data_IF_571565806743
#
_entry.id   IF_571565806743
#
_cell.length_a   1.000
_cell.length_b   1.000
_cell.length_c   1.000
_cell.angle_alpha   90.00
_cell.angle_beta   90.00
_cell.angle_gamma   90.00
#
_symmetry.space_group_name_H-M   'P 1'
#
loop_
_entity.id
_entity.type
_entity.pdbx_description
1 polymer ?
2 polymer ?
3 polymer ?
4 water ?
#
# COMPACT_ATOMS: atom_id res chain seq x y z
N UNK A 1 3.28 19.40 7.83
CA UNK A 1 2.41 18.38 7.30
C UNK A 1 2.79 17.00 7.76
N UNK A 2 1.92 16.02 7.55
CA UNK A 2 2.35 14.63 7.97
C UNK A 2 3.43 14.19 6.98
N UNK A 3 4.51 13.62 7.51
CA UNK A 3 5.61 13.17 6.54
C UNK A 3 6.22 11.93 7.18
N UNK A 4 6.54 10.95 6.32
CA UNK A 4 7.21 9.74 6.75
C UNK A 4 8.51 9.71 5.91
N UNK A 5 9.68 9.82 6.54
CA UNK A 5 10.97 9.87 5.71
C UNK A 5 11.78 8.64 6.07
N UNK A 6 12.03 7.84 5.06
CA UNK A 6 12.73 6.58 5.20
C UNK A 6 14.23 6.72 4.91
N UNK A 7 15.00 5.76 5.38
CA UNK A 7 16.43 5.67 5.13
C UNK A 7 16.72 5.35 3.65
N UNK A 8 18.00 5.47 3.28
CA UNK A 8 18.42 5.38 1.90
C UNK A 8 18.58 3.94 1.38
N UNK A 9 18.87 3.85 0.09
CA UNK A 9 18.98 2.55 -0.57
C UNK A 9 20.09 1.70 0.04
N UNK A 10 19.88 0.39 -0.03
CA UNK A 10 20.81 -0.61 0.51
C UNK A 10 21.17 -1.62 -0.56
N UNK A 11 22.42 -2.06 -0.54
CA UNK A 11 22.91 -3.09 -1.46
C UNK A 11 23.62 -4.12 -0.62
N UNK A 12 23.12 -5.35 -0.66
CA UNK A 12 23.48 -6.38 0.30
C UNK A 12 23.70 -7.69 -0.45
N UNK A 13 24.36 -8.63 0.22
CA UNK A 13 24.58 -9.96 -0.30
C UNK A 13 23.69 -10.95 0.45
N UNK A 14 23.37 -12.10 -0.15
CA UNK A 14 22.52 -13.07 0.56
C UNK A 14 23.14 -13.44 1.90
N UNK A 15 22.29 -13.60 2.91
CA UNK A 15 22.71 -13.96 4.24
C UNK A 15 22.85 -12.77 5.18
N UNK A 16 23.01 -11.57 4.66
CA UNK A 16 23.21 -10.37 5.46
C UNK A 16 21.87 -9.93 6.05
N UNK A 17 21.95 -8.95 6.96
CA UNK A 17 20.79 -8.29 7.52
C UNK A 17 20.77 -6.83 7.09
N UNK A 18 19.59 -6.22 7.12
CA UNK A 18 19.45 -4.79 6.89
C UNK A 18 18.38 -4.27 7.83
N UNK A 19 18.60 -3.02 8.33
CA UNK A 19 17.52 -2.37 9.21
C UNK A 19 17.19 -1.02 8.54
N UNK A 20 15.94 -0.87 8.12
CA UNK A 20 15.41 0.29 7.41
C UNK A 20 14.66 1.16 8.42
N UNK A 21 14.76 2.48 8.28
CA UNK A 21 13.98 3.33 9.29
C UNK A 21 12.94 4.14 8.54
N UNK A 22 11.96 4.62 9.29
CA UNK A 22 10.84 5.43 8.80
C UNK A 22 10.54 6.44 9.91
N UNK A 23 10.93 7.69 9.72
CA UNK A 23 10.79 8.71 10.74
C UNK A 23 9.54 9.54 10.45
N UNK A 24 8.64 9.60 11.41
CA UNK A 24 7.32 10.21 11.25
C UNK A 24 7.29 11.58 11.89
N UNK A 25 6.70 12.54 11.20
CA UNK A 25 6.51 13.87 11.78
C UNK A 25 5.16 14.42 11.36
N UNK A 26 4.74 15.46 12.08
CA UNK A 26 3.52 16.17 11.77
C UNK A 26 2.27 15.62 12.41
N UNK A 27 2.42 14.59 13.25
CA UNK A 27 1.30 14.04 14.02
C UNK A 27 1.92 13.29 15.20
N UNK A 28 1.06 12.91 16.14
CA UNK A 28 1.50 12.15 17.32
C UNK A 28 1.81 10.70 16.94
N UNK A 29 3.09 10.34 16.99
CA UNK A 29 3.54 9.05 16.46
C UNK A 29 2.79 7.86 17.06
N UNK A 30 2.59 7.88 18.38
CA UNK A 30 1.97 6.72 19.05
C UNK A 30 0.46 6.71 18.95
N UNK A 31 -0.14 7.67 18.24
CA UNK A 31 -1.58 7.68 18.11
C UNK A 31 -2.10 6.78 16.98
N UNK A 32 -1.23 6.37 16.05
CA UNK A 32 -1.67 5.64 14.88
C UNK A 32 -0.66 4.53 14.60
N UNK A 33 -1.16 3.43 14.03
CA UNK A 33 -0.33 2.30 13.66
C UNK A 33 0.53 2.61 12.44
N UNK A 34 1.51 1.75 12.22
CA UNK A 34 2.36 1.79 11.06
C UNK A 34 2.29 0.45 10.34
N UNK A 35 2.10 0.48 9.03
CA UNK A 35 2.07 -0.69 8.18
C UNK A 35 3.33 -0.73 7.32
N UNK A 36 3.64 -1.96 6.86
CA UNK A 36 4.86 -2.07 5.96
C UNK A 36 4.33 -2.77 4.68
N UNK A 37 4.88 -2.32 3.54
CA UNK A 37 4.35 -2.83 2.20
C UNK A 37 5.61 -3.03 1.36
N UNK A 38 5.66 -4.16 0.63
CA UNK A 38 6.91 -4.40 -0.21
C UNK A 38 6.47 -4.33 -1.69
N UNK A 39 7.40 -3.93 -2.55
CA UNK A 39 7.03 -3.96 -4.03
C UNK A 39 8.31 -4.39 -4.78
N UNK A 40 8.34 -5.64 -5.25
CA UNK A 40 9.52 -6.04 -6.12
C UNK A 40 9.53 -5.23 -7.43
N UNK A 41 10.74 -5.01 -8.01
CA UNK A 41 10.77 -4.18 -9.21
C UNK A 41 9.87 -4.69 -10.35
N UNK A 42 9.01 -3.84 -10.90
CA UNK A 42 8.08 -4.42 -11.97
C UNK A 42 6.87 -5.15 -11.47
N UNK A 43 6.71 -5.26 -10.15
CA UNK A 43 5.63 -6.07 -9.60
C UNK A 43 4.73 -5.26 -8.75
N UNK A 44 3.69 -5.86 -8.11
CA UNK A 44 2.67 -5.17 -7.36
C UNK A 44 2.99 -4.98 -5.87
N UNK A 45 2.04 -4.37 -5.18
CA UNK A 45 2.17 -4.13 -3.74
C UNK A 45 1.84 -5.40 -2.95
N UNK A 46 2.58 -5.63 -1.86
CA UNK A 46 2.39 -6.78 -0.96
C UNK A 46 2.37 -6.27 0.49
N UNK A 47 1.30 -6.58 1.20
CA UNK A 47 1.20 -6.18 2.61
C UNK A 47 2.05 -7.07 3.49
N UNK A 48 2.89 -6.45 4.32
CA UNK A 48 3.77 -7.24 5.18
C UNK A 48 3.26 -7.39 6.60
N UNK A 49 2.35 -6.52 7.05
CA UNK A 49 1.88 -6.51 8.42
C UNK A 49 1.89 -5.12 8.98
N UNK A 50 1.63 -5.04 10.29
CA UNK A 50 1.61 -3.75 10.96
C UNK A 50 2.25 -3.84 12.35
N UNK A 51 2.55 -2.68 12.92
CA UNK A 51 2.99 -2.59 14.30
C UNK A 51 2.11 -1.56 14.99
N UNK A 52 1.74 -1.88 16.25
CA UNK A 52 1.06 -0.90 17.09
C UNK A 52 2.12 0.01 17.72
N UNK A 53 1.95 1.30 17.57
CA UNK A 53 2.86 2.25 18.20
C UNK A 53 2.50 2.53 19.65
N UNK A 54 1.41 1.94 20.16
CA UNK A 54 1.12 1.96 21.60
C UNK A 54 1.86 0.82 22.30
N UNK A 55 1.67 -0.40 21.82
CA UNK A 55 2.23 -1.56 22.51
C UNK A 55 3.62 -1.93 21.99
N UNK A 56 3.97 -1.52 20.77
CA UNK A 56 5.15 -2.03 20.13
C UNK A 56 4.99 -3.41 19.52
N UNK A 57 3.81 -3.99 19.60
CA UNK A 57 3.65 -5.38 19.17
C UNK A 57 3.44 -5.46 17.66
N UNK A 58 4.23 -6.26 16.97
CA UNK A 58 4.06 -6.44 15.52
C UNK A 58 3.13 -7.61 15.24
N UNK A 59 2.39 -7.49 14.12
CA UNK A 59 1.60 -8.58 13.54
C UNK A 59 2.02 -8.73 12.10
N UNK A 60 2.53 -9.91 11.76
CA UNK A 60 3.08 -10.17 10.44
C UNK A 60 2.07 -10.85 9.54
N UNK A 61 2.08 -10.45 8.27
CA UNK A 61 1.38 -11.24 7.26
C UNK A 61 2.05 -12.61 7.17
N UNK A 62 1.27 -13.61 6.76
CA UNK A 62 1.76 -14.98 6.68
C UNK A 62 3.02 -15.10 5.85
N UNK A 63 3.11 -14.35 4.74
CA UNK A 63 4.26 -14.46 3.87
C UNK A 63 5.52 -13.83 4.49
N UNK A 64 5.39 -13.10 5.60
CA UNK A 64 6.47 -12.32 6.18
C UNK A 64 6.76 -12.73 7.62
N UNK A 65 6.49 -13.98 7.95
CA UNK A 65 6.75 -14.48 9.28
C UNK A 65 8.11 -15.17 9.30
N UNK A 66 8.93 -14.83 10.28
CA UNK A 66 10.19 -15.53 10.44
C UNK A 66 11.43 -14.67 10.42
N UNK A 67 11.70 -14.02 9.29
CA UNK A 67 12.94 -13.28 9.00
C UNK A 67 12.76 -11.77 9.11
N UNK A 68 11.53 -11.32 9.32
CA UNK A 68 11.20 -9.89 9.25
C UNK A 68 10.84 -9.42 10.65
N UNK A 69 11.33 -8.24 11.01
CA UNK A 69 11.10 -7.74 12.36
C UNK A 69 10.68 -6.27 12.25
N UNK A 70 9.51 -5.95 12.79
CA UNK A 70 9.10 -4.55 12.93
C UNK A 70 9.43 -4.11 14.37
N UNK A 71 9.97 -2.90 14.53
CA UNK A 71 10.27 -2.37 15.86
C UNK A 71 10.10 -0.87 15.83
N UNK A 72 10.31 -0.23 16.99
CA UNK A 72 10.10 1.20 17.13
C UNK A 72 11.22 1.82 17.97
N UNK A 73 11.43 3.13 17.78
CA UNK A 73 12.09 3.97 18.78
C UNK A 73 11.19 5.19 18.91
N UNK A 74 10.26 5.11 19.86
CA UNK A 74 9.26 6.15 20.04
C UNK A 74 9.89 7.49 20.41
N UNK A 75 11.05 7.47 21.09
CA UNK A 75 11.66 8.73 21.48
C UNK A 75 12.07 9.60 20.29
N UNK A 76 12.25 9.01 19.11
CA UNK A 76 12.57 9.76 17.90
C UNK A 76 11.53 9.49 16.82
N UNK A 77 10.34 9.07 17.22
CA UNK A 77 9.21 8.93 16.28
C UNK A 77 9.55 8.04 15.08
N UNK A 78 10.26 6.94 15.31
CA UNK A 78 10.76 6.13 14.21
C UNK A 78 10.29 4.69 14.29
N UNK A 79 9.86 4.17 13.14
CA UNK A 79 9.53 2.77 12.96
C UNK A 79 10.66 2.12 12.16
N UNK A 80 10.99 0.87 12.47
CA UNK A 80 12.07 0.16 11.79
C UNK A 80 11.57 -1.16 11.23
N UNK A 81 12.18 -1.56 10.12
CA UNK A 81 12.00 -2.89 9.57
C UNK A 81 13.37 -3.51 9.41
N UNK A 82 13.56 -4.70 9.98
CA UNK A 82 14.80 -5.43 9.78
C UNK A 82 14.48 -6.70 9.01
N UNK A 83 15.32 -7.01 8.04
CA UNK A 83 15.22 -8.25 7.30
C UNK A 83 16.50 -9.00 7.56
N UNK A 84 16.35 -10.23 8.10
CA UNK A 84 17.47 -11.09 8.40
C UNK A 84 17.61 -12.20 7.36
N UNK A 85 18.83 -12.73 7.24
CA UNK A 85 19.10 -13.81 6.29
C UNK A 85 18.60 -13.47 4.88
N UNK A 86 19.00 -12.30 4.39
CA UNK A 86 18.54 -11.79 3.10
C UNK A 86 18.68 -12.84 2.01
N UNK A 87 17.69 -12.87 1.11
CA UNK A 87 17.68 -13.74 -0.05
C UNK A 87 17.52 -12.87 -1.30
N UNK A 88 17.91 -13.42 -2.46
CA UNK A 88 17.76 -12.67 -3.72
C UNK A 88 16.35 -12.15 -3.89
N UNK A 89 15.35 -12.97 -3.54
CA UNK A 89 13.99 -12.57 -3.71
C UNK A 89 13.51 -11.48 -2.81
N UNK A 90 14.35 -11.00 -1.88
CA UNK A 90 14.00 -9.85 -1.06
C UNK A 90 14.24 -8.52 -1.74
N UNK A 91 14.82 -8.52 -2.95
CA UNK A 91 15.05 -7.26 -3.67
C UNK A 91 13.70 -6.58 -3.91
N UNK A 92 13.54 -5.36 -3.41
CA UNK A 92 12.26 -4.70 -3.45
C UNK A 92 12.41 -3.29 -2.91
N UNK A 93 11.41 -2.46 -3.19
CA UNK A 93 11.21 -1.24 -2.44
C UNK A 93 10.28 -1.55 -1.27
N UNK A 94 10.70 -1.14 -0.07
CA UNK A 94 9.93 -1.34 1.14
C UNK A 94 9.40 0.03 1.56
N UNK A 95 8.09 0.10 1.80
CA UNK A 95 7.41 1.32 2.21
C UNK A 95 6.87 1.16 3.65
N UNK A 96 7.03 2.21 4.46
CA UNK A 96 6.17 2.34 5.61
C UNK A 96 4.95 3.15 5.19
N UNK A 97 3.82 2.85 5.81
CA UNK A 97 2.59 3.52 5.46
C UNK A 97 1.73 3.67 6.72
N UNK A 98 1.30 4.90 6.99
CA UNK A 98 0.56 5.18 8.21
C UNK A 98 -0.83 4.59 8.16
N UNK A 99 -1.26 3.99 9.30
CA UNK A 99 -2.65 3.57 9.41
C UNK A 99 -3.58 4.71 9.76
N UNK A 100 -4.39 5.14 8.80
CA UNK A 100 -5.33 6.21 9.01
C UNK A 100 -6.28 5.84 10.14
N UNK A 101 -6.69 6.79 10.97
CA UNK A 101 -7.73 6.48 11.95
C UNK A 101 -9.02 6.13 11.23
N UNK A 102 -9.91 5.35 11.89
CA UNK A 102 -9.80 4.87 13.27
C UNK A 102 -9.03 3.56 13.44
N UNK A 103 -8.96 2.72 12.40
CA UNK A 103 -8.57 1.33 12.60
C UNK A 103 -7.27 0.97 11.92
N UNK A 104 -6.74 1.83 11.05
CA UNK A 104 -5.43 1.62 10.44
C UNK A 104 -5.40 0.85 9.14
N UNK A 105 -6.55 0.54 8.53
CA UNK A 105 -6.60 -0.32 7.34
C UNK A 105 -6.63 0.47 6.05
N UNK A 106 -6.65 1.80 6.14
CA UNK A 106 -6.44 2.71 5.01
C UNK A 106 -5.08 3.35 5.23
N UNK A 107 -4.24 3.43 4.19
CA UNK A 107 -2.87 3.92 4.34
C UNK A 107 -2.84 5.33 3.77
N UNK A 108 -2.95 6.34 4.64
CA UNK A 108 -3.17 7.71 4.19
C UNK A 108 -1.91 8.46 3.82
N UNK A 109 -0.77 8.14 4.43
CA UNK A 109 0.51 8.75 4.16
C UNK A 109 1.55 7.66 4.06
N UNK A 110 2.41 7.76 3.06
CA UNK A 110 3.42 6.75 2.76
C UNK A 110 4.80 7.36 2.83
N UNK A 111 5.75 6.60 3.34
CA UNK A 111 7.14 6.94 3.14
C UNK A 111 7.51 6.92 1.66
N UNK A 112 8.71 7.46 1.36
CA UNK A 112 9.14 7.53 -0.03
C UNK A 112 9.65 6.21 -0.54
N UNK A 113 9.79 5.21 0.32
CA UNK A 113 10.30 3.90 -0.06
C UNK A 113 11.80 3.82 0.14
N UNK A 114 12.25 2.61 0.52
CA UNK A 114 13.66 2.27 0.60
C UNK A 114 13.90 1.04 -0.27
N UNK A 115 14.75 1.20 -1.28
CA UNK A 115 15.17 0.08 -2.12
C UNK A 115 16.21 -0.75 -1.38
N UNK A 116 15.92 -2.05 -1.25
CA UNK A 116 16.89 -3.02 -0.75
C UNK A 116 17.16 -3.92 -1.93
N UNK A 117 18.42 -3.94 -2.37
CA UNK A 117 18.84 -4.78 -3.49
C UNK A 117 19.77 -5.86 -2.96
N UNK A 118 19.46 -7.11 -3.26
CA UNK A 118 20.29 -8.25 -2.86
C UNK A 118 20.94 -8.81 -4.10
N UNK A 119 22.28 -8.80 -4.13
CA UNK A 119 22.99 -9.20 -5.43
C UNK A 119 23.31 -10.66 -5.26
N UNK A 120 23.02 -11.43 -6.27
CA UNK A 120 23.19 -12.88 -6.30
C UNK A 120 24.38 -13.32 -7.13
N UNK A 121 25.04 -12.40 -7.83
CA UNK A 121 26.12 -12.73 -8.73
C UNK A 121 25.67 -13.03 -10.14
N UNK A 122 24.37 -13.09 -10.38
CA UNK A 122 23.86 -13.50 -11.68
C UNK A 122 22.36 -13.60 -11.71
N UNK B 1 -16.35 -5.41 14.75
CA UNK B 1 -15.70 -6.58 14.16
C UNK B 1 -14.38 -6.27 13.45
N UNK B 2 -14.23 -5.08 12.86
CA UNK B 2 -12.94 -4.69 12.29
C UNK B 2 -11.94 -4.46 13.41
N UNK B 3 -10.78 -5.11 13.31
CA UNK B 3 -9.72 -4.95 14.31
C UNK B 3 -9.16 -3.55 14.25
N UNK B 4 -9.00 -2.93 15.43
CA UNK B 4 -8.31 -1.65 15.52
C UNK B 4 -6.81 -1.94 15.60
N UNK B 5 -6.05 -1.60 14.56
CA UNK B 5 -4.64 -1.96 14.52
C UNK B 5 -3.87 -1.44 15.72
N UNK B 6 -4.10 -0.18 16.11
CA UNK B 6 -3.20 0.38 17.13
C UNK B 6 -3.54 -0.07 18.52
N UNK B 7 -4.79 -0.45 18.75
N UNK C 1 0.31 -10.36 -11.03
CA UNK C 1 -0.89 -9.64 -10.65
C UNK C 1 -2.13 -10.49 -10.78
N UNK C 2 -2.15 -11.39 -11.76
CA UNK C 2 -3.35 -12.17 -12.03
C UNK C 2 -3.67 -13.19 -10.94
N UNK C 3 -2.74 -13.45 -10.02
CA UNK C 3 -2.93 -14.40 -8.93
C UNK C 3 -3.24 -13.70 -7.62
N UNK C 4 -3.45 -12.39 -7.63
CA UNK C 4 -3.71 -11.64 -6.42
C UNK C 4 -5.07 -11.98 -5.79
N UNK C 5 -5.16 -11.74 -4.48
CA UNK C 5 -6.39 -11.99 -3.74
C UNK C 5 -7.58 -11.20 -4.29
N UNK C 6 -7.36 -9.91 -4.59
CA UNK C 6 -8.37 -9.10 -5.26
C UNK C 6 -8.00 -9.05 -6.74
N UNK C 7 -8.99 -9.22 -7.62
CA UNK C 7 -8.71 -9.27 -9.05
C UNK C 7 -9.02 -7.93 -9.69
N UNK C 8 -8.02 -7.37 -10.36
CA UNK C 8 -8.15 -6.18 -11.18
C UNK C 8 -7.75 -6.53 -12.61
N UNK C 9 -8.32 -5.87 -13.63
CA UNK C 9 -7.79 -6.07 -14.98
C UNK C 9 -6.35 -5.59 -15.03
N UNK C 10 -5.45 -6.28 -15.73
CA UNK C 10 -4.06 -5.81 -15.76
C UNK C 10 -3.91 -4.48 -16.43
N UNK C 11 -4.77 -4.17 -17.40
CA UNK C 11 -4.66 -2.92 -18.13
C UNK C 11 -6.05 -2.33 -18.33
N UNK C 12 -6.06 -1.02 -18.48
CA UNK C 12 -7.25 -0.28 -18.85
C UNK C 12 -6.79 0.91 -19.68
N UNK C 13 -7.71 1.48 -20.47
CA UNK C 13 -7.36 2.58 -21.36
C UNK C 13 -8.54 3.53 -21.49
N UNK C 14 -8.23 4.80 -21.73
CA UNK C 14 -9.24 5.76 -22.17
C UNK C 14 -8.54 6.85 -22.92
N UNK C 15 -9.32 7.75 -23.51
CA UNK C 15 -8.79 8.89 -24.23
C UNK C 15 -8.97 10.15 -23.40
N UNK C 16 -8.21 11.22 -23.66
CA UNK C 16 -8.41 12.46 -22.94
C UNK C 16 -9.86 12.87 -22.88
N UNK C 17 -10.31 13.24 -21.68
CA UNK C 17 -11.66 13.68 -21.45
C UNK C 17 -12.68 12.60 -21.25
N UNK C 18 -12.32 11.35 -21.51
CA UNK C 18 -13.25 10.23 -21.37
C UNK C 18 -13.35 9.82 -19.90
N UNK C 19 -14.45 9.15 -19.57
CA UNK C 19 -14.57 8.48 -18.27
C UNK C 19 -14.23 7.01 -18.42
N UNK C 20 -13.51 6.48 -17.43
CA UNK C 20 -13.14 5.07 -17.40
C UNK C 20 -13.41 4.52 -16.00
N UNK C 21 -13.81 3.26 -15.95
CA UNK C 21 -14.06 2.59 -14.69
C UNK C 21 -13.24 1.31 -14.65
N UNK C 22 -12.60 1.04 -13.50
CA UNK C 22 -11.85 -0.18 -13.34
C UNK C 22 -12.30 -0.91 -12.08
N UNK C 23 -12.38 -2.22 -12.19
CA UNK C 23 -12.97 -3.02 -11.12
C UNK C 23 -11.94 -3.76 -10.27
N UNK C 24 -12.44 -4.25 -9.12
CA UNK C 24 -11.62 -4.89 -8.09
C UNK C 24 -12.50 -5.93 -7.43
N UNK C 25 -12.32 -7.21 -7.79
CA UNK C 25 -13.23 -8.26 -7.33
C UNK C 25 -12.62 -9.04 -6.18
N UNK C 26 -13.32 -9.08 -5.06
CA UNK C 26 -12.91 -9.88 -3.91
C UNK C 26 -13.99 -10.87 -3.52
N UNK C 27 -14.24 -10.96 -2.21
CA UNK C 27 -15.14 -11.94 -1.62
C UNK C 27 -15.98 -11.26 -0.54
N UNK C 28 -16.93 -12.03 -0.01
CA UNK C 28 -17.77 -11.48 1.04
C UNK C 28 -17.03 -11.34 2.36
N UNK C 29 -15.80 -11.84 2.45
CA UNK C 29 -14.95 -11.69 3.63
C UNK C 29 -14.08 -10.46 3.54
N UNK C 30 -14.15 -9.68 2.45
CA UNK C 30 -13.29 -8.51 2.30
C UNK C 30 -14.09 -7.38 1.63
N UNK C 31 -14.02 -7.24 0.31
CA UNK C 31 -14.71 -6.16 -0.38
C UNK C 31 -16.20 -6.19 -0.07
N UNK C 32 -16.80 -7.39 -0.11
CA UNK C 32 -18.22 -7.52 0.15
C UNK C 32 -18.61 -7.53 1.61
N UNK C 33 -17.64 -7.56 2.53
CA UNK C 33 -17.96 -7.69 3.93
C UNK C 33 -17.76 -6.43 4.76
N UNK C 34 -16.95 -5.49 4.28
CA UNK C 34 -16.54 -4.34 5.08
C UNK C 34 -16.47 -3.13 4.18
N UNK C 35 -16.40 -1.95 4.80
CA UNK C 35 -16.32 -0.70 4.06
C UNK C 35 -14.94 -0.08 4.23
N UNK C 36 -13.90 -0.89 4.07
CA UNK C 36 -12.51 -0.47 4.13
C UNK C 36 -11.80 -0.87 2.83
N UNK C 37 -12.39 -0.47 1.70
CA UNK C 37 -11.79 -0.60 0.39
C UNK C 37 -11.07 0.70 0.05
N UNK C 38 -9.80 0.60 -0.31
CA UNK C 38 -9.01 1.78 -0.69
C UNK C 38 -8.53 1.62 -2.14
N UNK C 39 -8.20 2.77 -2.74
CA UNK C 39 -7.56 2.81 -4.04
C UNK C 39 -6.34 3.70 -3.91
N UNK C 40 -5.25 3.23 -4.51
CA UNK C 40 -3.96 3.93 -4.53
C UNK C 40 -3.51 4.12 -5.97
N UNK C 41 -3.00 5.31 -6.23
CA UNK C 41 -2.41 5.65 -7.52
C UNK C 41 -0.89 5.64 -7.38
N UNK C 42 -0.17 5.07 -8.35
CA UNK C 42 1.27 5.05 -8.29
C UNK C 42 1.88 5.41 -9.64
N UNK C 43 2.63 6.49 -9.65
CA UNK C 43 3.42 6.90 -10.80
C UNK C 43 4.81 6.27 -10.72
N UNK C 44 5.48 6.13 -11.88
CA UNK C 44 6.79 5.46 -11.89
C UNK C 44 7.77 6.14 -10.94
N UNK C 45 8.46 5.31 -10.15
CA UNK C 45 9.46 5.80 -9.21
C UNK C 45 8.93 6.49 -7.97
N UNK C 46 7.57 6.46 -7.78
CA UNK C 46 6.99 7.27 -6.62
C UNK C 46 6.24 6.29 -5.74
N UNK C 47 6.08 6.66 -4.48
CA UNK C 47 5.25 5.90 -3.55
C UNK C 47 3.80 5.93 -4.03
N UNK C 48 3.03 4.89 -3.72
CA UNK C 48 1.58 4.97 -3.88
C UNK C 48 1.01 6.16 -3.12
N UNK C 49 -0.07 6.68 -3.68
CA UNK C 49 -0.85 7.79 -3.12
C UNK C 49 -2.29 7.36 -2.93
N UNK C 50 -2.84 7.59 -1.74
CA UNK C 50 -4.25 7.30 -1.47
C UNK C 50 -5.13 8.24 -2.29
N UNK C 51 -6.06 7.66 -3.06
CA UNK C 51 -7.01 8.48 -3.80
C UNK C 51 -8.45 8.24 -3.37
N UNK C 52 -8.79 7.04 -2.87
CA UNK C 52 -10.15 6.76 -2.40
C UNK C 52 -10.00 5.87 -1.18
N UNK C 53 -10.79 6.13 -0.14
CA UNK C 53 -10.79 5.26 1.04
C UNK C 53 -12.21 5.02 1.51
N UNK C 54 -12.39 3.96 2.28
CA UNK C 54 -13.73 3.62 2.78
C UNK C 54 -14.73 3.59 1.63
N UNK C 55 -14.32 2.96 0.53
CA UNK C 55 -15.11 2.69 -0.67
C UNK C 55 -15.27 3.91 -1.57
N UNK C 56 -15.66 5.05 -0.97
CA UNK C 56 -16.08 6.20 -1.77
C UNK C 56 -15.57 7.54 -1.26
N UNK C 57 -14.83 7.59 -0.17
CA UNK C 57 -14.36 8.86 0.36
C UNK C 57 -13.07 9.29 -0.33
N UNK C 58 -12.90 10.59 -0.48
CA UNK C 58 -11.72 11.14 -1.12
C UNK C 58 -10.90 11.98 -0.14
N UNK C 59 -9.60 11.77 -0.04
CA UNK C 59 -8.75 12.66 0.76
C UNK C 59 -8.80 14.07 0.24
N UNK C 60 -8.61 15.03 1.14
CA UNK C 60 -8.56 16.41 0.70
C UNK C 60 -7.42 16.56 -0.30
N UNK C 61 -7.65 17.33 -1.35
CA UNK C 61 -6.66 17.55 -2.37
C UNK C 61 -6.76 16.61 -3.56
N UNK C 62 -7.40 15.46 -3.41
CA UNK C 62 -7.59 14.56 -4.56
C UNK C 62 -8.74 15.11 -5.39
N UNK C 63 -8.57 15.27 -6.72
CA UNK C 63 -9.62 15.83 -7.56
C UNK C 63 -10.90 15.01 -7.51
N UNK C 64 -12.03 15.73 -7.62
CA UNK C 64 -13.31 15.04 -7.64
C UNK C 64 -13.56 14.24 -8.92
N UNK C 65 -12.62 14.24 -9.88
CA UNK C 65 -12.73 13.36 -11.03
C UNK C 65 -12.57 11.89 -10.64
N UNK C 66 -12.02 11.60 -9.46
CA UNK C 66 -11.87 10.23 -8.97
C UNK C 66 -13.06 9.92 -8.06
N UNK C 67 -13.72 8.79 -8.27
CA UNK C 67 -14.82 8.38 -7.39
C UNK C 67 -14.79 6.85 -7.25
N UNK C 68 -15.35 6.36 -6.15
CA UNK C 68 -15.38 4.94 -5.89
C UNK C 68 -16.74 4.48 -5.45
N UNK C 69 -17.02 3.19 -5.72
CA UNK C 69 -18.28 2.58 -5.32
C UNK C 69 -18.04 1.07 -5.18
N UNK C 70 -19.04 0.35 -4.70
CA UNK C 70 -18.96 -1.11 -4.75
C UNK C 70 -20.35 -1.67 -4.92
N UNK C 71 -20.41 -2.91 -5.39
CA UNK C 71 -21.66 -3.67 -5.54
C UNK C 71 -21.32 -5.13 -5.30
N UNK C 72 -21.97 -5.74 -4.31
CA UNK C 72 -21.60 -7.11 -3.95
C UNK C 72 -20.14 -7.18 -3.55
N UNK C 73 -19.38 -8.08 -4.18
CA UNK C 73 -17.98 -8.27 -3.85
C UNK C 73 -17.04 -7.53 -4.78
N UNK C 74 -17.55 -6.57 -5.57
CA UNK C 74 -16.73 -5.88 -6.56
C UNK C 74 -16.75 -4.38 -6.28
N UNK C 75 -15.57 -3.81 -6.08
CA UNK C 75 -15.41 -2.37 -5.97
C UNK C 75 -14.99 -1.80 -7.32
N UNK C 76 -15.32 -0.53 -7.56
CA UNK C 76 -14.99 0.11 -8.83
C UNK C 76 -14.50 1.53 -8.59
N UNK C 77 -13.44 1.88 -9.30
CA UNK C 77 -12.90 3.22 -9.35
C UNK C 77 -13.27 3.81 -10.69
N UNK C 78 -13.81 5.02 -10.69
CA UNK C 78 -14.09 5.77 -11.91
C UNK C 78 -13.23 7.02 -11.95
N UNK C 79 -12.62 7.25 -13.11
CA UNK C 79 -11.86 8.44 -13.38
C UNK C 79 -12.60 9.17 -14.50
N UNK C 80 -13.14 10.34 -14.21
CA UNK C 80 -13.78 11.12 -15.25
C UNK C 80 -12.82 12.19 -15.77
N UNK C 81 -13.13 12.69 -16.97
CA UNK C 81 -12.30 13.75 -17.53
C UNK C 81 -10.85 13.39 -17.64
N UNK C 82 -10.55 12.20 -18.16
CA UNK C 82 -9.19 11.67 -18.11
C UNK C 82 -8.17 12.66 -18.62
N UNK C 83 -7.09 12.78 -17.86
CA UNK C 83 -5.96 13.65 -18.19
C UNK C 83 -4.72 12.80 -18.39
N UNK C 84 -3.78 13.31 -19.19
CA UNK C 84 -2.53 12.59 -19.44
C UNK C 84 -1.86 12.16 -18.16
N UNK C 85 -1.88 13.02 -17.14
CA UNK C 85 -1.24 12.74 -15.85
C UNK C 85 -1.91 11.62 -15.05
N UNK C 86 -3.09 11.17 -15.47
CA UNK C 86 -3.75 10.03 -14.83
C UNK C 86 -3.15 8.70 -15.26
N UNK C 87 -2.29 8.69 -16.27
CA UNK C 87 -1.64 7.45 -16.68
C UNK C 87 -0.73 7.00 -15.56
N UNK C 88 -1.01 5.82 -15.00
CA UNK C 88 -0.36 5.41 -13.75
C UNK C 88 -0.86 4.00 -13.47
N UNK C 89 -0.34 3.37 -12.42
CA UNK C 89 -0.86 2.10 -11.92
C UNK C 89 -1.83 2.40 -10.78
N UNK C 90 -2.90 1.64 -10.71
CA UNK C 90 -3.90 1.80 -9.69
C UNK C 90 -4.06 0.46 -8.97
N UNK C 91 -4.03 0.49 -7.64
CA UNK C 91 -4.17 -0.69 -6.80
C UNK C 91 -5.39 -0.52 -5.89
N UNK C 92 -6.21 -1.57 -5.77
CA UNK C 92 -7.21 -1.59 -4.71
C UNK C 92 -6.70 -2.42 -3.53
N UNK C 93 -7.33 -2.18 -2.39
CA UNK C 93 -7.03 -2.98 -1.19
C UNK C 93 -8.30 -3.13 -0.38
N UNK C 94 -8.29 -4.11 0.53
CA UNK C 94 -9.40 -4.25 1.48
C UNK C 94 -8.92 -4.93 2.75
N UNK C 95 -9.54 -4.52 3.86
CA UNK C 95 -9.54 -5.33 5.09
C UNK C 95 -10.20 -6.67 4.81
N UNK C 96 -9.79 -7.68 5.58
CA UNK C 96 -10.46 -8.98 5.52
C UNK C 96 -10.86 -9.43 6.93
N UNK C 97 -11.81 -10.36 6.95
CA UNK C 97 -12.27 -10.90 8.23
C UNK C 97 -11.20 -11.69 8.96
N UNK C 98 -10.08 -12.03 8.31
CA UNK C 98 -8.92 -12.64 8.95
C UNK C 98 -7.99 -11.62 9.59
N UNK C 99 -8.41 -10.36 9.69
CA UNK C 99 -7.56 -9.31 10.27
C UNK C 99 -6.29 -9.12 9.44
N UNK C 100 -6.43 -9.12 8.13
CA UNK C 100 -5.33 -8.84 7.21
C UNK C 100 -5.79 -7.78 6.22
N UNK C 101 -4.81 -7.27 5.45
CA UNK C 101 -5.07 -6.47 4.27
C UNK C 101 -4.73 -7.31 3.06
N UNK C 102 -5.59 -7.26 2.03
CA UNK C 102 -5.26 -7.84 0.73
C UNK C 102 -5.22 -6.72 -0.29
N UNK C 103 -4.36 -6.90 -1.28
CA UNK C 103 -4.23 -6.00 -2.42
C UNK C 103 -4.70 -6.66 -3.71
N UNK C 104 -5.20 -5.85 -4.63
CA UNK C 104 -5.31 -6.24 -6.01
C UNK C 104 -3.94 -6.23 -6.68
N UNK C 105 -3.89 -6.83 -7.89
CA UNK C 105 -2.66 -6.94 -8.62
C UNK C 105 -2.26 -5.70 -9.36
N UNK C 106 -3.10 -4.69 -9.38
CA UNK C 106 -2.77 -3.45 -10.08
C UNK C 106 -3.32 -3.42 -11.50
N UNK C 107 -3.75 -2.23 -11.93
CA UNK C 107 -4.18 -1.94 -13.28
C UNK C 107 -3.32 -0.81 -13.81
N UNK C 108 -2.69 -1.04 -14.96
CA UNK C 108 -1.99 0.03 -15.67
C UNK C 108 -3.01 0.76 -16.53
N UNK C 109 -3.30 2.01 -16.17
CA UNK C 109 -4.21 2.86 -16.95
C UNK C 109 -3.38 3.68 -17.95
N UNK C 110 -3.69 3.48 -19.25
CA UNK C 110 -3.08 4.23 -20.35
C UNK C 110 -4.06 5.28 -20.87
N UNK C 111 -3.54 6.47 -21.17
CA UNK C 111 -4.34 7.52 -21.78
C UNK C 111 -3.93 7.59 -23.26
N UNK C 112 -4.84 7.16 -24.16
CA UNK C 112 -4.54 7.02 -25.58
C UNK C 112 -4.37 8.39 -26.20
N UNK C 113 -3.26 8.59 -26.92
CA UNK C 113 -2.92 9.90 -27.46
C UNK C 113 -2.73 11.00 -26.43
N UNK C 114 -2.31 10.67 -25.20
CA UNK C 114 -2.10 11.67 -24.16
C UNK C 114 -1.03 12.71 -24.44
#
# INVERSE_FOLDING_TARGET
QVQLVQSGSELKKPGASVRISCKASGYSFTSLSMNWVRQAPGQGLEWMGWISTKSGDPTYAQAFTGRFVFSLDTSVNTAYLQINSLEAGDTAVYYCARGQPPVGWTFDYWGQGTLVTVSSGG
DVVNQNG
GSQSALTQPPSASGSPGQSVTISCTGTSSDVGGYNYVSWYQQHPGSAPKLIIYEVSKRPSGVPDRFSGSKSGNTASLTVSGLQAEDEADYYCSSYTSSSTLVFGGGTKLTVLGG
#
